data_IF_194053738834
#
_entry.id   IF_194053738834
#
_cell.length_a   1.000
_cell.length_b   1.000
_cell.length_c   1.000
_cell.angle_alpha   90.00
_cell.angle_beta   90.00
_cell.angle_gamma   90.00
#
_symmetry.space_group_name_H-M   'P 1'
#
loop_
_entity.id
_entity.type
_entity.pdbx_description
1 polymer ?
#
# COMPACT_ATOMS: atom_id res chain seq x y z
N UNK A 1 -28.83 -25.60 -61.69
CA UNK A 1 -27.18 -25.81 -61.10
C UNK A 1 -26.14 -25.02 -60.82
N UNK A 2 -25.42 -25.22 -59.45
CA UNK A 2 -25.94 -24.06 -58.67
C UNK A 2 -24.40 -23.20 -58.12
N UNK A 3 -24.78 -22.17 -57.53
CA UNK A 3 -23.88 -21.92 -56.17
C UNK A 3 -24.29 -20.66 -55.73
N UNK A 4 -25.46 -21.69 -54.97
CA UNK A 4 -26.19 -21.35 -53.26
C UNK A 4 -25.54 -21.94 -52.52
N UNK A 5 -24.55 -21.36 -51.68
CA UNK A 5 -23.58 -22.31 -50.51
C UNK A 5 -22.46 -21.71 -50.29
N UNK A 6 -22.44 -20.49 -49.16
CA UNK A 6 -21.37 -20.47 -48.24
C UNK A 6 -21.09 -18.84 -47.46
N UNK A 7 -22.35 -18.65 -48.02
CA UNK A 7 -22.08 -17.27 -47.31
C UNK A 7 -22.95 -16.85 -46.15
N UNK A 8 -23.60 -17.57 -45.11
CA UNK A 8 -24.53 -17.18 -44.39
C UNK A 8 -23.98 -18.14 -43.17
N UNK A 9 -23.08 -18.71 -42.60
CA UNK A 9 -22.41 -19.12 -41.70
C UNK A 9 -21.50 -18.42 -40.79
N UNK A 10 -21.13 -17.22 -40.92
CA UNK A 10 -19.83 -16.56 -39.83
C UNK A 10 -20.21 -15.33 -39.76
N UNK A 11 -21.98 -14.44 -39.45
CA UNK A 11 -22.74 -14.23 -38.92
C UNK A 11 -23.42 -13.77 -37.64
N UNK A 12 -22.86 -15.24 -37.05
CA UNK A 12 -24.22 -15.40 -35.98
C UNK A 12 -23.23 -16.79 -34.94
N UNK A 13 -22.09 -16.36 -34.76
CA UNK A 13 -21.17 -16.41 -33.49
C UNK A 13 -20.45 -15.15 -33.26
N UNK A 14 -20.80 -14.40 -33.53
CA UNK A 14 -20.16 -12.95 -32.71
C UNK A 14 -20.73 -12.51 -31.64
N UNK A 15 -20.65 -13.15 -29.78
CA UNK A 15 -20.95 -12.97 -28.42
C UNK A 15 -22.16 -11.92 -28.58
N UNK A 16 -22.99 -12.16 -28.27
CA UNK A 16 -23.81 -11.56 -27.80
C UNK A 16 -23.79 -11.16 -26.12
N UNK A 17 -22.64 -10.77 -25.51
CA UNK A 17 -22.23 -10.20 -24.59
C UNK A 17 -21.64 -8.95 -24.93
N UNK A 18 -22.65 -8.37 -25.42
CA UNK A 18 -22.24 -6.49 -24.30
C UNK A 18 -23.00 -6.31 -23.04
N UNK A 19 -21.89 -7.04 -22.71
CA UNK A 19 -21.24 -6.80 -20.90
C UNK A 19 -22.24 -5.83 -20.43
N UNK A 20 -23.70 -5.70 -19.98
CA UNK A 20 -24.39 -4.93 -18.97
C UNK A 20 -23.43 -4.56 -18.08
N UNK A 21 -23.26 -3.08 -17.86
CA UNK A 21 -22.39 -2.27 -16.82
C UNK A 21 -22.73 -2.87 -15.68
N UNK A 22 -21.99 -3.84 -15.33
CA UNK A 22 -22.27 -4.69 -13.73
C UNK A 22 -21.51 -3.59 -12.60
N UNK A 23 -22.44 -3.36 -11.71
CA UNK A 23 -21.89 -2.75 -10.87
C UNK A 23 -20.71 -3.01 -10.53
N UNK A 24 -19.74 -1.75 -10.54
CA UNK A 24 -18.40 -1.79 -9.94
C UNK A 24 -18.15 -2.09 -8.26
N UNK A 25 -18.79 -3.12 -7.98
CA UNK A 25 -18.12 -3.78 -6.48
C UNK A 25 -18.34 -5.21 -6.37
N UNK A 26 -16.53 -5.59 -5.62
CA UNK A 26 -16.21 -6.37 -5.64
C UNK A 26 -15.75 -6.47 -4.73
N UNK A 27 -15.65 -7.47 -3.85
CA UNK A 27 -14.61 -8.29 -2.88
C UNK A 27 -13.28 -8.01 -3.21
N UNK A 28 -13.17 -7.37 -1.94
CA UNK A 28 -11.41 -7.03 -1.95
C UNK A 28 -10.91 -8.48 -0.77
N UNK A 29 -11.28 -8.17 0.23
CA UNK A 29 -10.92 -9.29 1.70
C UNK A 29 -12.41 -10.37 1.75
N UNK A 30 -11.90 -12.03 2.26
CA UNK A 30 -12.40 -12.18 2.95
C UNK A 30 -11.75 -13.01 4.19
N UNK A 31 -11.73 -12.87 5.45
CA UNK A 31 -11.76 -13.62 6.54
C UNK A 31 -12.68 -14.44 7.12
N UNK A 32 -12.76 -16.06 6.35
CA UNK A 32 -13.88 -16.55 6.49
C UNK A 32 -13.67 -17.13 8.16
N UNK A 33 -12.81 -17.87 8.52
CA UNK A 33 -12.44 -18.03 9.85
C UNK A 33 -11.47 -17.45 10.83
N UNK A 34 -11.85 -16.90 11.73
CA UNK A 34 -10.66 -15.85 12.48
C UNK A 34 -10.03 -16.60 13.16
N UNK A 35 -8.90 -16.75 13.48
CA UNK A 35 -7.76 -16.72 14.34
C UNK A 35 -8.10 -15.98 16.17
N UNK A 36 -7.24 -16.24 16.69
CA UNK A 36 -7.23 -15.82 18.12
C UNK A 36 -7.57 -14.41 17.70
N UNK A 37 -8.56 -13.16 18.56
CA UNK A 37 -8.34 -12.43 18.43
C UNK A 37 -8.74 -11.51 17.28
N UNK A 38 -9.53 -12.29 16.38
CA UNK A 38 -9.60 -11.68 15.33
C UNK A 38 -11.34 -12.00 14.84
N UNK A 39 -12.04 -11.43 13.97
CA UNK A 39 -13.57 -11.46 13.77
C UNK A 39 -13.39 -11.45 11.99
N UNK A 40 -14.42 -12.53 11.84
CA UNK A 40 -15.28 -13.17 10.62
C UNK A 40 -15.17 -11.29 10.04
N UNK A 41 -15.02 -11.25 9.04
CA UNK A 41 -14.81 -9.84 8.01
C UNK A 41 -14.91 -10.23 6.73
N UNK A 42 -16.10 -9.73 5.82
CA UNK A 42 -16.01 -9.11 4.72
C UNK A 42 -15.53 -7.79 4.24
N UNK A 43 -14.49 -7.66 3.27
CA UNK A 43 -14.48 -6.42 3.17
C UNK A 43 -14.94 -6.38 1.54
N UNK A 44 -15.80 -5.37 0.74
CA UNK A 44 -16.30 -5.02 -0.30
C UNK A 44 -15.96 -3.70 -0.98
N UNK A 45 -15.29 -3.25 -1.98
CA UNK A 45 -14.67 -2.16 -2.69
C UNK A 45 -15.80 -1.46 -3.84
N UNK A 46 -16.18 -0.49 -4.00
CA UNK A 46 -16.72 0.21 -4.97
C UNK A 46 -15.67 0.60 -6.03
N UNK A 47 -15.16 -0.38 -7.04
CA UNK A 47 -14.09 -0.35 -7.82
C UNK A 47 -14.64 1.03 -8.68
N UNK A 48 -15.61 1.64 -8.89
CA UNK A 48 -16.37 2.36 -10.02
C UNK A 48 -15.81 3.96 -9.18
N UNK A 49 -16.36 4.70 -10.62
CA UNK A 49 -16.30 6.39 -10.48
C UNK A 49 -17.61 7.00 -10.39
N UNK A 50 -18.55 6.49 -9.47
CA UNK A 50 -19.42 6.90 -9.13
C UNK A 50 -19.67 6.02 -7.80
N UNK A 51 -20.70 6.79 -6.65
CA UNK A 51 -21.72 6.34 -5.32
C UNK A 51 -22.66 5.26 -6.42
N UNK A 52 -22.28 4.50 -4.78
CA UNK A 52 -23.33 3.12 -5.56
C UNK A 52 -24.05 3.17 -4.44
N UNK A 53 -25.38 2.78 -4.26
CA UNK A 53 -26.34 2.13 -3.18
C UNK A 53 -26.86 1.25 -3.81
N UNK A 54 -26.43 0.34 -2.49
CA UNK A 54 -26.73 -1.22 -2.22
C UNK A 54 -28.24 -1.49 -1.78
N UNK A 55 -28.83 -0.26 -1.48
CA UNK A 55 -29.97 -0.91 -0.88
C UNK A 55 -30.71 -1.99 -1.71
N UNK A 56 -31.42 -3.05 -1.26
CA UNK A 56 -31.81 -4.15 -1.87
C UNK A 56 -30.91 -4.98 -2.09
N UNK A 57 -29.42 -4.61 -2.30
CA UNK A 57 -28.77 -6.11 -2.68
C UNK A 57 -28.57 -6.89 -2.12
N UNK A 58 -27.88 -7.86 -2.00
CA UNK A 58 -27.38 -8.85 -1.27
C UNK A 58 -26.21 -9.58 -1.31
N UNK A 59 -25.43 -9.90 -0.34
CA UNK A 59 -24.19 -10.87 0.03
C UNK A 59 -24.93 -12.40 -0.27
N UNK A 60 -24.35 -13.79 -0.60
CA UNK A 60 -25.31 -14.65 -0.67
C UNK A 60 -24.34 -15.72 -0.76
N UNK A 61 -24.55 -16.59 0.59
CA UNK A 61 -23.33 -17.35 0.58
C UNK A 61 -24.52 -18.97 -0.16
N UNK A 62 -23.05 -19.11 -1.09
CA UNK A 62 -23.25 -20.22 -2.38
C UNK A 62 -23.34 -21.82 -1.92
N UNK A 63 -22.20 -21.84 -0.69
CA UNK A 63 -21.73 -22.65 -0.20
C UNK A 63 -22.87 -23.87 0.43
N UNK A 64 -24.10 -23.62 0.85
CA UNK A 64 -24.76 -24.19 1.68
C UNK A 64 -26.05 -24.05 0.67
N UNK A 65 -26.60 -25.57 0.70
CA UNK A 65 -28.19 -25.72 0.12
C UNK A 65 -29.22 -24.54 0.43
N UNK A 66 -29.15 -24.59 1.75
CA UNK A 66 -29.96 -23.27 2.35
C UNK A 66 -29.79 -22.29 1.99
N UNK A 67 -28.57 -21.59 0.97
CA UNK A 67 -28.38 -20.63 0.47
C UNK A 67 -28.44 -19.00 1.44
N UNK A 68 -27.63 -19.09 2.90
CA UNK A 68 -27.48 -17.64 3.42
C UNK A 68 -27.17 -16.54 2.73
N UNK A 69 -28.29 -15.26 3.24
CA UNK A 69 -28.08 -14.13 2.42
C UNK A 69 -28.02 -13.18 3.99
N UNK A 70 -27.37 -12.45 2.82
CA UNK A 70 -26.91 -11.18 4.27
C UNK A 70 -27.34 -9.76 3.24
N UNK A 71 -28.58 -8.65 3.35
CA UNK A 71 -29.11 -7.88 2.54
C UNK A 71 -28.86 -6.16 3.20
N UNK A 72 -27.96 -5.88 2.52
CA UNK A 72 -27.79 -4.61 2.85
C UNK A 72 -29.03 -3.45 3.16
N UNK A 73 -28.71 -2.49 4.21
CA UNK A 73 -29.81 -1.98 4.27
C UNK A 73 -30.76 -2.47 6.00
N UNK A 74 -30.73 -3.41 6.09
CA UNK A 74 -31.00 -4.55 7.43
C UNK A 74 -32.06 -5.46 6.60
N UNK A 75 -31.88 -6.65 7.37
CA UNK A 75 -32.95 -8.10 7.21
C UNK A 75 -33.82 -8.40 8.44
N UNK A 76 -34.86 -8.91 8.71
CA UNK A 76 -35.72 -9.50 9.32
C UNK A 76 -34.48 -10.26 10.37
N UNK A 77 -35.73 -10.59 11.44
CA UNK A 77 -35.04 -11.96 12.00
C UNK A 77 -35.42 -13.25 11.24
N UNK A 78 -35.62 -13.30 10.36
CA UNK A 78 -36.33 -14.51 9.07
C UNK A 78 -35.19 -14.06 8.12
N UNK A 79 -34.37 -13.12 8.27
CA UNK A 79 -33.50 -13.56 7.00
C UNK A 79 -33.86 -12.64 5.64
N UNK A 80 -34.84 -12.13 5.43
CA UNK A 80 -35.57 -11.36 4.33
C UNK A 80 -35.16 -9.78 4.76
N UNK A 81 -35.38 -9.10 3.30
CA UNK A 81 -34.78 -7.95 3.49
C UNK A 81 -35.93 -6.88 3.89
N UNK A 82 -35.49 -6.16 4.92
CA UNK A 82 -36.36 -5.15 5.71
C UNK A 82 -35.50 -3.91 5.98
N UNK A 83 -36.00 -2.73 5.41
CA UNK A 83 -35.42 -1.76 5.89
C UNK A 83 -35.25 -1.56 7.26
N UNK A 84 -33.71 -1.04 8.18
CA UNK A 84 -33.53 -1.48 9.15
C UNK A 84 -33.16 0.17 9.59
N UNK A 85 -33.98 1.13 9.41
CA UNK A 85 -33.33 2.39 10.04
C UNK A 85 -32.22 2.90 10.79
N UNK A 86 -31.35 2.09 11.46
CA UNK A 86 -29.86 2.47 12.13
C UNK A 86 -29.16 2.20 10.97
N UNK A 87 -29.68 1.19 10.36
CA UNK A 87 -28.79 0.40 9.56
C UNK A 87 -29.06 1.29 7.90
N UNK A 88 -29.35 2.35 7.70
CA UNK A 88 -29.63 3.12 6.76
C UNK A 88 -27.97 3.49 5.53
N UNK A 89 -27.14 3.65 6.83
CA UNK A 89 -25.75 4.22 6.57
C UNK A 89 -25.01 3.60 6.02
N UNK A 90 -25.39 1.97 5.96
CA UNK A 90 -24.35 0.72 5.60
C UNK A 90 -25.01 0.46 3.66
N UNK A 91 -25.71 1.45 3.30
CA UNK A 91 -26.35 0.81 1.96
C UNK A 91 -25.21 2.39 0.88
N UNK A 92 -24.84 2.95 1.28
CA UNK A 92 -24.17 4.36 0.22
C UNK A 92 -22.51 3.63 0.46
N UNK A 93 -21.60 3.36 -0.59
CA UNK A 93 -20.73 3.65 -1.29
C UNK A 93 -19.68 4.10 -1.79
N UNK A 94 -18.97 5.65 -1.42
CA UNK A 94 -18.42 6.59 -2.59
C UNK A 94 -17.85 5.73 -3.79
N UNK A 95 -17.13 6.39 -4.56
CA UNK A 95 -16.14 5.88 -5.78
C UNK A 95 -14.79 5.54 -4.65
N UNK A 96 -14.31 4.41 -4.75
CA UNK A 96 -13.23 3.83 -4.18
C UNK A 96 -13.29 3.37 -2.82
N UNK A 97 -14.43 3.95 -1.97
CA UNK A 97 -14.74 3.72 -0.91
C UNK A 97 -15.11 2.28 -0.89
N UNK A 98 -14.41 1.72 0.58
CA UNK A 98 -14.19 0.37 1.20
C UNK A 98 -15.68 0.13 2.24
N UNK A 99 -16.29 -1.18 2.37
CA UNK A 99 -17.48 -1.54 3.38
C UNK A 99 -17.20 -2.86 3.82
N UNK A 100 -16.62 -2.45 5.12
CA UNK A 100 -16.40 -4.07 6.06
C UNK A 100 -17.82 -4.32 6.79
N UNK A 101 -18.16 -5.36 6.33
CA UNK A 101 -18.81 -6.30 6.90
C UNK A 101 -18.87 -7.44 7.84
N UNK A 102 -19.32 -7.23 9.14
CA UNK A 102 -19.25 -8.19 10.52
C UNK A 102 -20.21 -8.83 10.90
N UNK A 103 -19.78 -10.10 11.54
CA UNK A 103 -21.32 -10.87 11.65
C UNK A 103 -21.69 -10.02 13.21
N UNK A 104 -23.30 -10.23 13.16
CA UNK A 104 -24.02 -9.70 13.70
C UNK A 104 -23.91 -9.67 15.17
N UNK A 105 -23.82 -8.68 16.13
CA UNK A 105 -23.80 -8.51 17.27
C UNK A 105 -24.37 -7.58 17.82
N UNK A 106 -25.13 -7.35 18.97
CA UNK A 106 -26.09 -6.24 19.88
C UNK A 106 -25.49 -6.19 21.26
N UNK A 107 -24.48 -6.91 21.54
CA UNK A 107 -23.79 -6.37 22.60
C UNK A 107 -22.95 -4.98 22.33
N UNK A 108 -23.62 -3.68 22.82
CA UNK A 108 -23.10 -2.31 23.00
C UNK A 108 -21.73 -2.19 23.37
N UNK A 109 -21.66 -3.23 24.73
CA UNK A 109 -20.14 -3.17 25.38
C UNK A 109 -18.94 -3.98 24.64
N UNK A 110 -19.27 -4.81 23.67
CA UNK A 110 -18.62 -5.65 22.97
C UNK A 110 -17.54 -4.88 22.11
N UNK A 111 -16.28 -4.83 22.05
CA UNK A 111 -15.49 -4.52 20.76
C UNK A 111 -16.24 -5.13 19.30
N UNK A 112 -17.08 -6.67 19.45
CA UNK A 112 -17.48 -7.14 17.99
C UNK A 112 -18.50 -6.23 18.25
N UNK A 113 -19.25 -5.24 18.40
CA UNK A 113 -20.61 -4.67 18.38
C UNK A 113 -20.81 -4.29 16.81
N UNK A 114 -21.64 -5.13 16.30
CA UNK A 114 -22.17 -4.77 14.69
C UNK A 114 -23.63 -5.27 14.88
N UNK A 115 -24.74 -4.27 15.14
CA UNK A 115 -25.69 -4.92 14.75
C UNK A 115 -26.28 -4.47 13.70
N UNK A 116 -25.87 -4.45 12.44
CA UNK A 116 -26.09 -4.54 11.05
C UNK A 116 -25.50 -5.27 10.63
N UNK A 117 -24.76 -6.53 10.85
CA UNK A 117 -24.14 -7.31 10.53
C UNK A 117 -24.21 -8.68 9.91
N UNK A 118 -23.92 -9.51 9.37
CA UNK A 118 -24.39 -10.41 8.74
C UNK A 118 -24.60 -12.23 9.73
N UNK A 119 -25.15 -12.87 10.13
CA UNK A 119 -26.34 -13.59 10.76
C UNK A 119 -26.08 -15.22 10.64
N UNK A 120 -24.65 -15.30 9.27
CA UNK A 120 -24.15 -16.88 9.27
C UNK A 120 -22.89 -17.19 9.63
N UNK A 121 -22.26 -18.06 9.46
CA UNK A 121 -20.79 -18.23 9.56
C UNK A 121 -20.33 -18.66 7.96
N UNK A 122 -19.01 -18.15 7.78
CA UNK A 122 -18.54 -18.11 6.51
C UNK A 122 -17.75 -19.48 6.40
N UNK A 123 -17.44 -20.07 7.48
CA UNK A 123 -16.45 -21.52 7.25
C UNK A 123 -15.64 -21.45 6.49
N UNK A 124 -14.99 -22.58 6.37
CA UNK A 124 -12.89 -23.08 5.90
C UNK A 124 -13.33 -23.38 4.48
N UNK A 125 -14.65 -23.71 3.96
CA UNK A 125 -14.43 -23.70 2.55
C UNK A 125 -16.17 -22.82 1.65
N UNK A 126 -15.71 -22.04 1.01
CA UNK A 126 -16.72 -21.53 0.95
C UNK A 126 -16.76 -20.31 -0.26
N UNK A 127 -17.98 -19.94 -1.05
CA UNK A 127 -18.10 -18.89 -2.39
C UNK A 127 -19.11 -18.25 -1.30
N UNK A 128 -18.80 -17.00 -1.98
CA UNK A 128 -19.70 -15.83 -1.60
C UNK A 128 -20.23 -15.11 -3.13
N UNK A 129 -21.22 -14.84 -3.20
CA UNK A 129 -21.84 -13.70 -4.72
C UNK A 129 -22.38 -12.66 -3.91
N UNK A 130 -22.19 -11.51 -4.80
CA UNK A 130 -22.35 -10.05 -4.35
C UNK A 130 -23.77 -10.21 -5.44
N UNK A 131 -25.12 -10.10 -5.05
CA UNK A 131 -26.50 -9.57 -5.61
C UNK A 131 -26.43 -7.88 -6.00
N UNK A 132 -27.30 -7.70 -7.20
CA UNK A 132 -27.82 -6.58 -7.32
C UNK A 132 -28.97 -6.67 -6.74
N UNK A 133 -29.66 -5.56 -6.91
CA UNK A 133 -31.82 -5.65 -6.30
C UNK A 133 -32.36 -6.60 -7.56
N UNK A 134 -31.87 -6.76 -8.87
CA UNK A 134 -32.48 -7.89 -9.82
C UNK A 134 -32.09 -9.18 -9.31
N UNK A 135 -31.31 -8.95 -8.11
CA UNK A 135 -31.11 -10.73 -7.96
C UNK A 135 -29.66 -11.18 -8.96
N UNK A 136 -28.88 -10.13 -9.87
CA UNK A 136 -28.32 -10.49 -10.90
C UNK A 136 -26.88 -10.83 -9.97
N UNK A 137 -25.84 -11.66 -10.40
CA UNK A 137 -24.66 -11.57 -9.81
C UNK A 137 -24.07 -10.80 -10.09
N UNK A 138 -22.95 -9.90 -9.28
CA UNK A 138 -22.13 -8.44 -9.48
C UNK A 138 -20.51 -8.88 -9.62
N UNK A 139 -20.51 -10.08 -8.20
CA UNK A 139 -18.77 -10.37 -7.92
C UNK A 139 -19.29 -11.77 -7.56
N UNK A 140 -18.07 -12.70 -7.07
CA UNK A 140 -17.81 -13.96 -6.42
C UNK A 140 -16.43 -13.76 -6.01
N UNK A 141 -16.80 -14.43 -4.93
CA UNK A 141 -15.26 -14.64 -4.32
C UNK A 141 -15.82 -16.21 -3.56
N UNK A 142 -14.30 -17.27 -3.76
CA UNK A 142 -14.54 -18.42 -3.59
C UNK A 142 -13.27 -18.74 -2.90
N UNK A 143 -12.96 -19.28 -1.74
CA UNK A 143 -12.41 -19.88 -0.85
C UNK A 143 -12.24 -21.26 -0.49
N UNK A 144 -11.20 -21.94 -1.30
CA UNK A 144 -11.07 -23.68 -0.84
C UNK A 144 -9.62 -24.18 -0.03
N UNK A 145 -8.67 -23.37 0.09
CA UNK A 145 -7.65 -23.50 0.67
C UNK A 145 -7.62 -22.31 2.08
N UNK A 146 -8.26 -22.01 2.16
CA UNK A 146 -8.18 -20.56 3.31
C UNK A 146 -7.71 -21.78 5.26
N UNK A 147 -7.17 -21.60 5.48
CA UNK A 147 -6.96 -22.05 6.90
C UNK A 147 -7.58 -20.98 7.90
N UNK A 148 -8.08 -21.83 8.89
CA UNK A 148 -8.55 -20.74 10.45
C UNK A 148 -7.21 -19.37 10.18
N UNK A 149 -7.84 -18.77 10.59
CA UNK A 149 -6.78 -17.17 10.98
C UNK A 149 -5.90 -17.07 9.25
N UNK A 150 -6.40 -17.40 8.46
CA UNK A 150 -6.16 -16.87 6.74
C UNK A 150 -7.22 -15.70 6.30
N UNK A 151 -6.71 -14.79 6.13
CA UNK A 151 -7.82 -13.96 4.87
C UNK A 151 -7.42 -14.57 3.87
N UNK A 152 -8.50 -14.30 2.73
CA UNK A 152 -8.56 -14.11 1.54
C UNK A 152 -8.36 -12.86 0.93
N UNK A 153 -7.49 -12.43 0.27
CA UNK A 153 -7.42 -11.23 -0.49
C UNK A 153 -7.65 -11.28 -2.33
N UNK A 154 -8.52 -10.05 -2.84
CA UNK A 154 -8.37 -9.96 -4.19
C UNK A 154 -7.08 -9.66 -4.49
N UNK A 155 -6.43 -10.37 -5.82
CA UNK A 155 -5.29 -10.08 -6.70
C UNK A 155 -5.57 -10.28 -7.98
N UNK A 156 -5.79 -8.84 -8.72
CA UNK A 156 -6.46 -8.55 -10.29
C UNK A 156 -7.88 -9.66 -10.18
N UNK A 157 -7.97 -10.89 -10.38
CA UNK A 157 -9.07 -11.85 -10.84
C UNK A 157 -9.13 -13.17 -9.88
N UNK A 158 -7.45 -13.24 -9.25
CA UNK A 158 -7.88 -14.25 -8.47
C UNK A 158 -7.80 -14.07 -6.87
N UNK A 159 -8.03 -14.69 -6.13
CA UNK A 159 -7.79 -15.03 -4.23
C UNK A 159 -7.21 -15.19 -3.35
N UNK A 160 -6.09 -14.73 -2.88
CA UNK A 160 -5.19 -15.34 -2.42
C UNK A 160 -5.24 -15.17 -1.03
N UNK A 161 -4.71 -16.61 -0.40
CA UNK A 161 -4.62 -16.76 0.60
C UNK A 161 -3.44 -15.88 1.68
N UNK A 162 -3.35 -15.16 2.81
CA UNK A 162 -2.91 -14.49 3.60
C UNK A 162 -2.81 -14.97 5.24
N UNK A 163 -2.29 -15.10 5.55
CA UNK A 163 -2.09 -15.48 7.56
C UNK A 163 -1.65 -14.07 8.03
N UNK A 164 -2.93 -13.54 8.53
CA UNK A 164 -2.46 -12.32 9.82
C UNK A 164 -2.21 -12.55 11.05
N UNK A 165 -2.10 -11.43 11.87
CA UNK A 165 -2.08 -11.59 13.26
C UNK A 165 -0.76 -12.31 13.66
N UNK A 166 0.26 -13.37 12.49
CA UNK A 166 1.52 -13.86 12.59
C UNK A 166 2.59 -12.76 12.38
N UNK A 167 3.53 -13.34 12.88
CA UNK A 167 5.00 -12.22 12.15
C UNK A 167 5.22 -12.68 10.64
N UNK A 168 5.98 -11.38 10.59
CA UNK A 168 6.06 -10.96 8.96
C UNK A 168 6.49 -12.09 8.01
N UNK A 169 7.21 -12.70 9.24
CA UNK A 169 8.23 -13.89 8.35
C UNK A 169 7.08 -15.04 7.88
N UNK A 170 6.34 -15.19 8.78
CA UNK A 170 5.31 -16.17 8.56
C UNK A 170 4.23 -16.08 7.76
N UNK A 171 3.78 -14.75 7.47
CA UNK A 171 2.38 -13.89 6.20
C UNK A 171 3.37 -14.40 4.96
N UNK A 172 4.62 -13.69 4.64
CA UNK A 172 5.73 -13.65 3.93
C UNK A 172 5.39 -14.70 2.98
N UNK A 173 6.05 -16.26 3.93
CA UNK A 173 6.48 -17.68 3.65
C UNK A 173 5.07 -18.13 3.06
N UNK A 174 4.10 -17.87 4.19
CA UNK A 174 2.66 -18.18 3.46
C UNK A 174 2.33 -18.07 2.14
N UNK A 175 2.23 -16.89 1.80
CA UNK A 175 1.88 -16.16 0.56
C UNK A 175 2.23 -16.39 -0.77
N UNK A 176 1.56 -17.43 -1.50
CA UNK A 176 1.52 -18.32 -2.64
C UNK A 176 2.60 -17.33 -3.24
N UNK A 177 2.12 -15.95 -3.71
CA UNK A 177 2.88 -14.61 -4.62
C UNK A 177 3.64 -14.19 -4.23
N UNK A 178 4.57 -14.28 -3.40
CA UNK A 178 5.31 -13.70 -2.47
C UNK A 178 6.88 -14.76 -2.57
N UNK A 179 6.30 -15.98 -3.78
CA UNK A 179 7.76 -16.99 -3.01
C UNK A 179 9.24 -16.50 -3.60
N UNK A 180 9.21 -16.06 -4.58
CA UNK A 180 10.57 -15.18 -5.07
C UNK A 180 10.92 -14.28 -4.16
N UNK A 181 10.07 -13.47 -3.47
CA UNK A 181 10.57 -12.31 -2.54
C UNK A 181 11.15 -12.75 -1.56
N UNK A 182 10.56 -13.90 -0.67
CA UNK A 182 10.68 -15.26 0.40
C UNK A 182 12.14 -15.79 0.26
N UNK A 183 12.20 -16.37 -1.03
CA UNK A 183 13.57 -17.14 -1.09
C UNK A 183 14.53 -15.39 -1.45
N UNK A 184 14.19 -14.34 -1.74
CA UNK A 184 15.74 -13.60 -1.69
C UNK A 184 16.16 -13.21 -0.37
N UNK A 185 14.46 -12.84 0.44
CA UNK A 185 14.97 -12.41 1.88
C UNK A 185 15.61 -13.20 2.81
N UNK A 186 15.30 -14.59 2.16
CA UNK A 186 16.01 -15.97 3.16
C UNK A 186 17.51 -16.39 2.75
N UNK A 187 17.98 -15.77 1.60
CA UNK A 187 19.24 -16.20 0.60
C UNK A 187 20.21 -14.75 1.53
N UNK A 188 19.58 -13.85 1.97
CA UNK A 188 20.29 -12.54 2.63
C UNK A 188 20.38 -12.59 4.21
N UNK A 189 19.40 -13.54 4.71
CA UNK A 189 19.10 -13.78 5.97
C UNK A 189 18.15 -12.73 6.39
N UNK A 190 18.17 -11.64 5.89
CA UNK A 190 16.96 -11.22 6.09
C UNK A 190 15.62 -11.05 6.85
N UNK A 191 15.31 -12.65 5.95
CA UNK A 191 13.78 -13.09 6.52
C UNK A 191 14.02 -13.93 7.83
N UNK A 192 14.94 -14.78 8.04
CA UNK A 192 14.90 -15.20 9.65
C UNK A 192 15.64 -14.36 10.61
N UNK A 193 16.67 -13.61 10.21
CA UNK A 193 16.92 -12.88 11.31
C UNK A 193 16.56 -11.61 11.77
N UNK A 194 15.71 -10.72 10.51
CA UNK A 194 15.15 -9.75 10.91
C UNK A 194 13.81 -9.61 11.48
N UNK A 195 13.01 -10.46 10.32
CA UNK A 195 11.69 -10.27 10.23
C UNK A 195 10.59 -11.04 11.09
N UNK A 196 11.57 -12.11 11.74
CA UNK A 196 11.09 -13.06 12.66
C UNK A 196 10.81 -12.12 14.61
N UNK A 197 9.96 -12.45 15.10
CA UNK A 197 9.48 -11.99 16.39
C UNK A 197 11.14 -11.45 17.24
N UNK A 198 11.68 -10.42 17.46
CA UNK A 198 12.58 -10.11 18.71
C UNK A 198 13.93 -9.95 18.23
N UNK A 199 13.94 -9.48 16.60
CA UNK A 199 15.50 -8.97 16.13
C UNK A 199 15.36 -7.61 16.56
N UNK A 200 16.48 -7.19 16.87
CA UNK A 200 17.07 -5.66 17.15
C UNK A 200 17.58 -5.30 15.74
N UNK A 201 17.64 -4.17 14.96
CA UNK A 201 18.64 -3.53 14.64
C UNK A 201 19.36 -2.52 15.54
N UNK A 202 20.61 -2.66 15.06
CA UNK A 202 21.68 -1.53 15.52
C UNK A 202 21.54 -0.84 14.81
N UNK A 203 21.17 0.81 15.51
CA UNK A 203 21.52 2.05 14.98
C UNK A 203 23.06 2.51 14.97
N UNK A 204 23.07 2.80 13.90
CA UNK A 204 25.11 3.71 14.05
C UNK A 204 24.71 4.92 14.75
N UNK A 205 25.89 5.30 15.70
CA UNK A 205 25.58 6.39 16.01
C UNK A 205 25.72 7.54 15.01
N UNK A 206 25.53 8.48 14.75
CA UNK A 206 25.07 9.63 14.09
C UNK A 206 24.75 9.12 12.61
N UNK A 207 24.59 8.05 12.32
CA UNK A 207 23.65 7.42 11.21
C UNK A 207 22.55 8.39 10.62
N UNK A 208 21.82 8.42 9.46
CA UNK A 208 20.59 8.99 8.99
C UNK A 208 19.53 8.31 10.04
N UNK A 209 19.87 6.91 9.84
CA UNK A 209 18.38 6.11 10.80
C UNK A 209 18.94 7.10 12.58
N UNK A 210 19.93 7.09 13.18
CA UNK A 210 19.76 7.46 14.32
C UNK A 210 19.26 9.52 14.61
N UNK A 211 19.65 9.90 13.65
CA UNK A 211 19.06 11.26 13.21
C UNK A 211 17.63 10.99 13.45
N UNK A 212 17.15 10.46 12.38
CA UNK A 212 15.41 10.34 12.69
C UNK A 212 15.13 10.16 13.78
N UNK A 213 15.39 9.17 14.34
CA UNK A 213 14.81 8.28 15.58
C UNK A 213 14.75 9.59 16.80
N UNK A 214 16.14 10.17 16.72
CA UNK A 214 16.46 11.17 17.89
C UNK A 214 15.09 12.12 17.67
N UNK A 215 14.82 12.73 16.16
CA UNK A 215 13.92 13.33 16.08
C UNK A 215 12.42 13.19 16.53
N UNK A 216 12.14 11.78 16.79
CA UNK A 216 10.99 11.27 16.86
C UNK A 216 11.05 10.45 18.49
N UNK A 217 11.94 11.07 19.18
CA UNK A 217 12.43 11.04 20.45
C UNK A 217 13.50 9.89 20.99
N UNK A 218 13.11 8.77 19.92
CA UNK A 218 14.12 7.52 20.13
C UNK A 218 15.86 7.31 20.08
N UNK A 219 15.81 7.38 21.83
CA UNK A 219 17.37 7.61 21.87
C UNK A 219 17.98 6.58 22.15
N UNK A 220 17.64 5.09 21.56
CA UNK A 220 18.29 4.01 22.04
C UNK A 220 18.84 3.80 20.66
N UNK A 221 20.30 2.62 20.96
CA UNK A 221 21.00 2.24 19.86
C UNK A 221 20.83 0.94 19.23
N UNK A 222 19.83 0.97 19.55
CA UNK A 222 18.98 -0.44 18.60
C UNK A 222 17.67 0.10 18.63
N UNK A 223 16.73 -0.54 17.48
CA UNK A 223 15.85 -0.37 16.94
C UNK A 223 14.75 -1.67 16.70
N UNK A 224 13.94 -1.52 17.77
CA UNK A 224 12.93 -3.24 17.31
C UNK A 224 11.88 -2.53 16.79
N UNK A 225 12.04 -3.51 15.85
CA UNK A 225 9.86 -3.36 15.21
C UNK A 225 9.01 -2.62 16.03
N UNK A 226 7.80 -1.90 15.17
CA UNK A 226 7.47 -2.56 14.32
C UNK A 226 7.85 -2.22 13.01
N UNK A 227 7.61 -3.26 11.54
CA UNK A 227 7.89 -3.06 10.14
C UNK A 227 6.79 -3.00 9.82
N UNK A 228 7.51 -2.34 8.16
CA UNK A 228 6.55 -2.42 7.51
C UNK A 228 6.80 -2.89 6.22
N UNK A 229 6.87 -3.72 5.14
CA UNK A 229 7.18 -4.54 4.33
C UNK A 229 6.92 -4.39 3.24
N UNK A 230 7.20 -3.76 1.86
CA UNK A 230 6.68 -3.10 0.76
C UNK A 230 6.92 -4.36 0.01
N UNK A 231 6.48 -5.74 -0.16
CA UNK A 231 6.76 -7.41 -0.57
C UNK A 231 6.36 -7.34 -1.94
N UNK A 232 7.65 -7.12 -3.14
CA UNK A 232 6.90 -7.31 -4.25
C UNK A 232 6.98 -8.89 -4.28
N UNK A 233 5.65 -8.79 -5.74
CA UNK A 233 4.95 -9.65 -6.01
C UNK A 233 6.12 -11.04 -7.22
N UNK A 234 5.90 -12.15 -7.42
CA UNK A 234 6.65 -13.00 -8.40
C UNK A 234 6.59 -12.18 -9.66
N UNK A 235 5.48 -11.77 -9.88
CA UNK A 235 4.93 -11.06 -11.05
C UNK A 235 5.68 -9.88 -11.31
N UNK A 236 6.00 -9.37 -10.20
CA UNK A 236 7.26 -8.16 -10.05
C UNK A 236 8.50 -8.19 -10.42
N UNK A 237 8.63 -9.76 -9.70
CA UNK A 237 9.86 -9.90 -9.96
C UNK A 237 10.30 -10.31 -11.01
N UNK A 238 9.63 -10.94 -11.83
CA UNK A 238 9.99 -11.49 -13.31
C UNK A 238 9.76 -10.09 -14.37
N UNK A 239 8.85 -9.32 -13.60
CA UNK A 239 9.25 -7.42 -14.73
C UNK A 239 10.61 -7.09 -14.46
N UNK A 240 10.74 -7.38 -13.23
CA UNK A 240 12.21 -6.78 -12.65
C UNK A 240 13.33 -7.20 -13.73
N UNK A 241 13.48 -9.19 -13.69
CA UNK A 241 14.28 -9.23 -14.19
C UNK A 241 14.69 -9.33 -15.41
N UNK A 242 13.30 -9.00 -16.40
CA UNK A 242 13.15 -8.59 -17.70
C UNK A 242 13.81 -7.07 -17.80
N UNK A 243 13.90 -6.27 -16.99
CA UNK A 243 14.69 -4.52 -17.14
C UNK A 243 15.61 -4.78 -16.68
N UNK A 244 15.97 -5.54 -15.77
CA UNK A 244 17.66 -5.66 -15.55
C UNK A 244 18.67 -6.32 -16.42
N UNK A 245 17.98 -7.11 -17.55
CA UNK A 245 18.26 -8.15 -18.25
C UNK A 245 18.95 -7.33 -19.32
N UNK A 246 19.99 -7.54 -19.61
CA UNK A 246 21.38 -7.03 -21.03
C UNK A 246 20.70 -7.36 -22.13
N UNK A 247 20.83 -6.86 -23.39
CA UNK A 247 20.56 -7.25 -24.60
C UNK A 247 19.09 -7.77 -24.88
N UNK A 248 17.69 -7.52 -24.14
CA UNK A 248 16.71 -8.29 -24.23
C UNK A 248 16.79 -9.67 -23.70
N UNK A 249 17.70 -9.90 -22.96
CA UNK A 249 18.02 -11.44 -22.11
C UNK A 249 16.87 -10.92 -21.05
N UNK A 250 16.37 -11.97 -20.05
CA UNK A 250 16.02 -11.82 -18.57
C UNK A 250 16.63 -12.50 -18.07
N UNK A 251 17.52 -11.50 -16.50
CA UNK A 251 17.64 -12.95 -15.51
C UNK A 251 17.17 -13.85 -15.11
N UNK A 252 17.93 -14.90 -15.04
CA UNK A 252 17.55 -16.02 -14.05
C UNK A 252 17.42 -16.00 -12.64
N UNK A 253 15.94 -16.41 -11.84
CA UNK A 253 16.22 -16.20 -10.18
C UNK A 253 17.44 -16.57 -9.88
N UNK A 254 18.07 -17.54 -10.32
CA UNK A 254 19.82 -17.45 -9.33
C UNK A 254 20.57 -16.62 -9.55
N UNK A 255 20.53 -15.43 -11.00
CA UNK A 255 21.16 -14.47 -11.01
C UNK A 255 21.14 -13.40 -10.47
N UNK A 256 19.75 -13.15 -10.11
CA UNK A 256 18.62 -12.37 -9.18
C UNK A 256 19.49 -12.44 -7.76
N UNK A 257 19.56 -14.19 -7.46
CA UNK A 257 20.02 -14.21 -5.74
C UNK A 257 21.36 -14.31 -5.86
N UNK A 258 22.01 -14.29 -6.86
CA UNK A 258 23.34 -13.83 -6.55
C UNK A 258 23.83 -12.34 -7.21
N UNK A 259 22.92 -11.52 -7.26
CA UNK A 259 23.15 -10.16 -7.36
C UNK A 259 23.91 -9.30 -5.98
N UNK A 260 25.05 -8.85 -5.95
CA UNK A 260 25.85 -8.25 -4.74
C UNK A 260 24.86 -7.04 -4.04
N UNK A 261 24.18 -6.48 -4.84
CA UNK A 261 22.83 -5.48 -4.75
C UNK A 261 22.01 -6.28 -3.61
N UNK A 262 21.50 -7.32 -3.96
CA UNK A 262 20.23 -7.51 -3.74
C UNK A 262 19.83 -7.38 -2.06
N UNK A 263 20.81 -7.61 -1.51
CA UNK A 263 20.28 -7.54 0.17
C UNK A 263 20.14 -5.88 0.37
N UNK A 264 20.82 -5.10 -0.31
CA UNK A 264 20.41 -3.31 -0.40
C UNK A 264 18.91 -3.31 -0.89
N UNK A 265 18.88 -3.55 -2.09
CA UNK A 265 17.39 -4.02 -2.62
C UNK A 265 16.16 -3.87 -1.68
N UNK A 266 16.54 -5.48 -0.77
CA UNK A 266 15.21 -5.91 0.00
C UNK A 266 15.39 -5.32 1.52
N UNK A 267 16.30 -4.45 1.80
CA UNK A 267 16.60 -3.66 2.83
C UNK A 267 15.66 -2.85 2.29
N UNK A 268 15.57 -1.81 1.36
CA UNK A 268 14.49 -0.22 0.70
C UNK A 268 13.17 -1.05 0.93
N UNK A 269 13.56 -2.31 0.89
CA UNK A 269 11.41 -2.53 1.00
C UNK A 269 11.19 -2.95 2.46
N UNK A 270 11.93 -2.81 3.13
CA UNK A 270 11.77 -2.87 4.75
C UNK A 270 11.44 -1.16 5.25
N UNK A 271 10.67 -1.01 5.86
CA UNK A 271 10.51 0.32 6.49
C UNK A 271 10.28 0.19 7.77
N UNK A 272 10.89 0.98 8.39
CA UNK A 272 10.32 1.25 9.45
C UNK A 272 9.09 1.96 10.56
N UNK A 273 8.69 1.53 11.46
CA UNK A 273 7.14 1.38 11.90
C UNK A 273 6.01 0.74 11.25
N UNK A 274 4.82 0.96 11.84
CA UNK A 274 3.86 0.10 11.69
C UNK A 274 3.06 1.45 10.66
N UNK A 275 3.43 1.34 9.09
CA UNK A 275 2.57 2.33 8.44
C UNK A 275 1.66 1.42 7.59
N UNK A 276 0.09 1.75 7.92
CA UNK A 276 -0.92 1.85 7.29
C UNK A 276 -0.76 2.39 6.11
N UNK A 277 -1.36 1.94 5.42
CA UNK A 277 -1.68 3.00 3.71
C UNK A 277 -2.71 4.22 4.44
N UNK A 278 -3.46 4.34 5.49
CA UNK A 278 -4.44 5.23 5.80
C UNK A 278 -3.87 6.27 6.49
N UNK A 279 -2.53 5.75 7.20
CA UNK A 279 -1.72 6.81 8.30
C UNK A 279 -0.87 7.54 7.66
N UNK A 280 -0.56 7.30 6.00
CA UNK A 280 0.56 7.58 4.99
C UNK A 280 0.27 9.24 4.58
N UNK A 281 0.59 9.57 4.00
CA UNK A 281 0.34 11.19 3.57
C UNK A 281 1.01 11.28 2.55
N UNK A 282 0.34 11.70 1.31
CA UNK A 282 1.08 11.90 -0.36
C UNK A 282 2.02 12.80 -0.20
N UNK A 283 3.70 12.66 -1.16
CA UNK A 283 4.53 12.63 -1.04
C UNK A 283 5.49 12.73 0.53
N UNK A 284 5.01 11.88 1.54
CA UNK A 284 5.95 11.69 2.88
C UNK A 284 6.68 10.15 2.28
N UNK A 285 7.74 10.64 2.72
CA UNK A 285 9.40 9.55 2.94
C UNK A 285 8.80 9.03 3.99
N UNK A 286 8.70 7.49 4.31
CA UNK A 286 8.63 6.76 5.25
C UNK A 286 10.20 6.04 5.05
N UNK A 287 10.90 6.15 5.99
CA UNK A 287 11.89 5.67 5.98
C UNK A 287 12.67 4.36 6.33
N UNK A 288 13.31 3.65 5.05
CA UNK A 288 14.02 2.52 4.86
C UNK A 288 15.05 1.98 5.60
N UNK A 289 14.97 0.76 5.78
CA UNK A 289 16.26 -0.27 6.42
C UNK A 289 17.56 0.17 5.84
N UNK A 290 17.57 0.34 4.53
CA UNK A 290 18.83 1.30 3.89
C UNK A 290 18.77 2.46 4.49
N UNK A 291 19.74 2.72 5.07
CA UNK A 291 20.39 3.78 5.89
C UNK A 291 20.21 5.06 4.72
N UNK A 292 19.76 5.84 5.67
CA UNK A 292 19.52 7.21 4.86
C UNK A 292 18.45 7.30 3.56
N UNK A 293 18.17 5.86 3.04
CA UNK A 293 16.88 5.99 1.81
C UNK A 293 15.65 5.93 2.42
N UNK A 294 14.44 6.44 1.70
CA UNK A 294 13.20 6.83 2.28
C UNK A 294 12.61 6.78 0.92
N UNK A 295 11.85 5.94 1.24
CA UNK A 295 10.40 5.51 0.32
C UNK A 295 9.50 6.49 -0.03
N UNK A 296 8.76 7.21 -1.10
CA UNK A 296 7.66 8.05 -1.05
C UNK A 296 6.75 6.73 -1.37
N UNK A 297 5.35 7.52 -0.55
CA UNK A 297 4.26 6.84 -0.72
C UNK A 297 3.26 8.28 -1.76
N UNK A 298 1.90 7.51 -1.73
CA UNK A 298 0.90 8.21 -3.06
C UNK A 298 -0.35 7.37 -2.68
N UNK A 299 -1.35 8.36 -2.77
CA UNK A 299 -2.73 7.57 -2.89
C UNK A 299 -2.91 8.21 -4.43
N UNK A 300 -3.36 7.50 -4.96
CA UNK A 300 -4.40 7.47 -6.49
C UNK A 300 -5.60 8.07 -6.29
N UNK A 301 -6.30 8.85 -7.39
CA UNK A 301 -7.90 9.22 -6.94
C UNK A 301 -8.58 8.25 -7.05
N UNK A 302 -8.21 6.96 -7.26
CA UNK A 302 -9.38 6.12 -7.67
C UNK A 302 -8.75 5.11 -6.09
N UNK A 303 -8.15 5.52 -5.05
CA UNK A 303 -7.78 5.12 -3.77
C UNK A 303 -6.84 3.98 -3.90
N UNK A 304 -6.11 4.30 -5.04
CA UNK A 304 -5.09 3.12 -5.04
C UNK A 304 -3.92 3.41 -4.36
N UNK A 305 -3.22 2.54 -3.49
CA UNK A 305 -2.01 3.04 -2.50
C UNK A 305 -0.69 2.84 -3.05
N UNK A 306 0.32 4.38 -3.70
CA UNK A 306 1.32 3.94 -4.78
C UNK A 306 2.54 4.31 -3.49
N UNK A 307 3.50 3.88 -4.20
CA UNK A 307 4.32 3.55 -3.68
C UNK A 307 5.81 4.14 -5.20
N UNK A 308 6.69 5.12 -4.72
CA UNK A 308 7.41 6.03 -5.46
C UNK A 308 8.88 5.20 -4.98
N UNK A 309 10.16 4.62 -5.70
CA UNK A 309 11.17 4.70 -4.88
C UNK A 309 12.18 5.55 -5.27
N UNK A 310 11.91 6.17 -6.59
CA UNK A 310 12.76 7.51 -6.19
C UNK A 310 11.98 8.82 -6.36
N UNK A 311 11.00 8.94 -5.96
CA UNK A 311 10.66 10.43 -5.13
C UNK A 311 11.60 10.80 -3.96
N UNK A 312 12.56 11.33 -4.15
CA UNK A 312 13.25 11.61 -2.94
C UNK A 312 14.22 13.29 -2.98
N UNK A 313 14.50 13.62 -1.93
CA UNK A 313 14.99 15.26 -1.62
C UNK A 313 17.11 14.91 -2.34
N UNK A 314 17.11 15.60 -3.43
CA UNK A 314 18.64 15.82 -3.63
C UNK A 314 18.74 16.92 -2.64
N UNK A 315 19.99 17.37 -1.53
CA UNK A 315 20.47 18.25 -1.29
C UNK A 315 20.80 19.58 -2.21
N UNK A 316 20.48 20.73 -2.30
CA UNK A 316 20.99 21.93 -2.36
C UNK A 316 22.11 22.19 -2.78
N UNK A 317 22.86 23.07 -3.39
CA UNK A 317 23.98 23.19 -3.11
C UNK A 317 24.66 24.25 -1.62
N UNK A 318 23.81 24.72 -1.51
CA UNK A 318 24.00 26.08 -0.53
C UNK A 318 23.58 25.54 0.51
N UNK A 319 23.77 24.17 1.25
CA UNK A 319 23.63 24.00 2.37
C UNK A 319 22.49 24.03 2.90
N UNK A 320 21.61 24.41 2.84
CA UNK A 320 20.13 24.40 3.34
C UNK A 320 19.47 23.02 2.84
N UNK A 321 18.59 22.45 4.03
CA UNK A 321 17.74 21.35 3.65
C UNK A 321 16.40 21.60 2.77
N UNK A 322 16.38 20.91 2.18
CA UNK A 322 14.76 20.79 1.60
C UNK A 322 13.73 21.03 1.85
N UNK A 323 13.35 20.90 3.10
CA UNK A 323 12.49 21.68 3.65
C UNK A 323 12.21 22.67 3.94
N UNK A 324 13.65 23.46 4.55
CA UNK A 324 13.38 24.82 4.43
C UNK A 324 13.69 25.82 2.98
N UNK A 325 14.41 24.99 2.04
CA UNK A 325 13.78 25.75 0.68
C UNK A 325 12.53 25.19 0.15
N UNK A 326 11.88 24.45 0.65
CA UNK A 326 10.52 24.91 0.22
C UNK A 326 9.41 25.55 1.00
N UNK A 327 9.92 25.80 2.61
CA UNK A 327 9.19 27.09 3.09
C UNK A 327 9.94 27.99 2.60
N UNK A 328 10.95 28.32 1.98
CA UNK A 328 11.57 29.76 1.77
C UNK A 328 10.81 30.24 0.65
N UNK A 329 10.15 29.14 -0.69
CA UNK A 329 9.22 29.52 -1.57
C UNK A 329 10.73 29.38 -2.62
N UNK A 330 11.64 28.51 -2.25
CA UNK A 330 12.86 28.50 -3.66
C UNK A 330 12.93 27.08 -4.61
N UNK A 331 11.82 26.64 -4.10
CA UNK A 331 11.18 25.75 -5.24
C UNK A 331 11.00 26.00 -6.83
N UNK A 332 10.57 27.35 -7.23
CA UNK A 332 10.41 27.51 -8.53
C UNK A 332 11.51 28.36 -8.91
N UNK A 333 12.87 28.42 -8.41
CA UNK A 333 13.92 28.82 -9.04
C UNK A 333 14.62 27.79 -9.55
N UNK A 334 15.17 28.34 -11.08
CA UNK A 334 15.74 27.50 -12.53
C UNK A 334 16.77 27.41 -11.64
N UNK A 335 17.78 27.66 -10.41
CA UNK A 335 19.32 27.05 -9.68
C UNK A 335 18.57 25.25 -9.12
N UNK A 336 17.59 25.67 -8.82
CA UNK A 336 16.60 24.37 -7.98
C UNK A 336 15.83 23.20 -9.05
N UNK A 337 15.45 23.86 -9.68
CA UNK A 337 14.66 23.31 -11.20
C UNK A 337 16.23 23.06 -11.92
N UNK A 338 16.66 22.75 -12.14
CA UNK A 338 17.82 22.05 -13.12
C UNK A 338 18.05 21.67 -13.72
N UNK A 339 16.75 21.04 -14.07
CA UNK A 339 16.30 19.40 -15.20
C UNK A 339 17.97 18.70 -15.62
N UNK A 340 18.48 18.46 -14.01
CA UNK A 340 19.38 17.33 -13.83
C UNK A 340 20.73 18.16 -14.38
N UNK A 341 20.83 18.78 -14.78
CA UNK A 341 22.27 19.45 -15.40
C UNK A 341 23.21 19.59 -13.89
N UNK A 342 22.79 19.89 -13.05
CA UNK A 342 23.92 19.78 -11.62
C UNK A 342 23.59 19.23 -10.58
N UNK A 343 21.80 18.46 -10.48
CA UNK A 343 21.72 17.51 -9.60
C UNK A 343 21.36 16.37 -10.17
N UNK A 344 21.74 16.44 -11.09
CA UNK A 344 21.63 14.72 -11.42
C UNK A 344 20.40 13.51 -12.01
N UNK A 345 18.98 14.79 -11.17
CA UNK A 345 18.20 14.37 -11.54
C UNK A 345 17.01 14.68 -12.00
N UNK A 346 15.92 14.18 -12.49
CA UNK A 346 14.97 14.59 -13.45
C UNK A 346 14.26 16.17 -12.81
N UNK A 347 13.92 16.18 -11.93
CA UNK A 347 13.22 17.29 -11.42
C UNK A 347 13.75 18.05 -10.58
N UNK A 348 15.14 17.88 -10.39
CA UNK A 348 16.19 19.03 -10.12
C UNK A 348 16.34 18.60 -8.48
N UNK A 349 16.60 19.47 -7.73
CA UNK A 349 16.99 19.10 -6.58
C UNK A 349 15.92 18.89 -5.70
N UNK A 350 15.39 18.82 -4.49
CA UNK A 350 14.41 19.22 -3.57
C UNK A 350 12.78 18.47 -4.03
N UNK A 351 13.36 17.46 -4.81
CA UNK A 351 12.10 16.70 -5.64
C UNK A 351 10.27 16.78 -4.51
N UNK A 352 11.09 15.72 -3.72
CA UNK A 352 9.99 15.62 -2.75
C UNK A 352 9.36 16.77 -1.79
N UNK A 353 10.32 17.49 -1.24
CA UNK A 353 9.88 18.79 -0.30
C UNK A 353 8.91 19.39 -1.12
N UNK A 354 9.90 19.82 -3.03
CA UNK A 354 8.84 20.76 -3.43
C UNK A 354 7.43 20.58 -3.91
N UNK A 355 7.00 18.97 -3.98
CA UNK A 355 6.35 18.33 -4.48
C UNK A 355 5.62 18.41 -5.70
N UNK A 356 7.18 18.01 -6.22
CA UNK A 356 7.30 17.97 -7.55
C UNK A 356 6.94 16.48 -8.13
N UNK A 357 7.60 15.52 -7.22
CA UNK A 357 7.43 13.88 -8.03
C UNK A 357 5.64 13.54 -7.96
N UNK A 358 5.44 12.95 -8.97
CA UNK A 358 4.25 12.09 -9.63
C UNK A 358 4.18 10.72 -9.67
N UNK A 359 3.10 10.35 -9.62
CA UNK A 359 2.92 8.90 -10.12
C UNK A 359 2.01 8.68 -11.61
N UNK A 360 2.95 9.52 -12.70
CA UNK A 360 2.52 8.95 -13.91
C UNK A 360 3.19 8.16 -14.77
N UNK A 361 2.23 7.04 -15.46
CA UNK A 361 2.94 6.02 -16.02
C UNK A 361 3.44 5.21 -14.91
N UNK A 362 5.18 4.57 -15.49
CA UNK A 362 5.60 3.63 -14.51
C UNK A 362 6.42 3.67 -13.37
N UNK A 363 6.30 5.48 -13.17
CA UNK A 363 7.13 5.92 -12.01
C UNK A 363 7.05 4.83 -10.57
N UNK A 364 5.84 4.68 -10.55
CA UNK A 364 4.83 4.57 -9.11
C UNK A 364 4.88 2.72 -9.26
N UNK A 365 4.64 1.72 -8.04
CA UNK A 365 4.43 0.59 -7.99
C UNK A 365 2.92 0.80 -7.38
N UNK A 366 1.98 0.07 -7.75
CA UNK A 366 1.16 -0.08 -6.77
C UNK A 366 0.51 -1.12 -5.63
N UNK A 367 0.37 -0.97 -4.36
CA UNK A 367 0.13 -2.09 -3.82
C UNK A 367 -1.45 -2.98 -4.17
N UNK A 368 -1.28 -4.12 -4.67
CA UNK A 368 -2.52 -4.94 -5.11
C UNK A 368 -2.70 -5.36 -4.08
N UNK A 369 -2.43 -5.51 -2.63
CA UNK A 369 -3.14 -5.93 -1.37
C UNK A 369 -2.05 -5.00 -0.45
N UNK A 370 -2.88 -4.37 0.42
CA UNK A 370 -2.40 -3.45 1.71
C UNK A 370 -3.08 -3.33 3.34
N UNK A 371 -2.03 -3.20 3.88
CA UNK A 371 -2.42 -3.43 5.30
C UNK A 371 -2.94 -4.83 5.82
N UNK A 372 -2.44 -5.81 5.29
CA UNK A 372 -2.49 -6.93 5.93
C UNK A 372 -1.18 -6.67 7.32
N UNK A 373 -1.91 -7.31 8.52
CA UNK A 373 -1.69 -6.88 9.84
C UNK A 373 -0.60 -8.16 10.29
N UNK A 374 0.27 -7.92 10.78
CA UNK A 374 1.26 -8.85 11.00
C UNK A 374 1.46 -8.20 12.64
N UNK A 375 2.42 -9.52 13.39
CA UNK A 375 2.38 -9.66 15.57
C UNK A 375 3.28 -8.46 15.30
N UNK A 376 4.29 -8.45 14.50
CA UNK A 376 5.29 -7.49 14.60
C UNK A 376 5.65 -6.50 13.48
N UNK A 377 4.04 -5.93 12.61
CA UNK A 377 4.21 -5.41 11.20
C UNK A 377 2.88 -5.15 11.06
N UNK A 378 3.14 -4.66 9.02
CA UNK A 378 2.45 -4.41 8.78
C UNK A 378 3.16 -5.00 6.87
N UNK A 379 2.36 -5.70 6.18
CA UNK A 379 2.86 -6.09 4.83
C UNK A 379 1.74 -5.53 3.92
N UNK A 380 2.53 -4.63 2.65
CA UNK A 380 1.54 -4.41 1.41
C UNK A 380 2.15 -5.47 0.55
N UNK A 381 1.82 -5.59 0.01
CA UNK A 381 2.35 -6.54 -1.73
C UNK A 381 2.01 -5.51 -2.99
N UNK A 382 2.94 -5.52 -3.08
CA UNK A 382 2.87 -4.24 -4.53
C UNK A 382 3.72 -4.95 -6.18
N UNK A 383 3.21 -4.58 -6.73
CA UNK A 383 3.40 -4.95 -8.21
C UNK A 383 4.25 -4.28 -8.99
N UNK A 384 5.60 -4.01 -8.53
CA UNK A 384 6.92 -3.05 -8.75
C UNK A 384 7.99 -3.84 -7.65
N UNK A 385 9.43 -3.84 -8.57
CA UNK A 385 10.69 -4.13 -7.17
C UNK A 385 11.02 -2.50 -7.12
N UNK A 386 11.03 -2.20 -6.01
CA UNK A 386 11.47 -0.57 -5.40
C UNK A 386 13.07 -0.87 -5.78
N UNK A 387 13.49 -0.20 -6.54
CA UNK A 387 14.85 0.37 -6.62
C UNK A 387 15.97 1.28 -5.80
N UNK A 388 16.41 1.14 -5.19
CA UNK A 388 16.71 2.27 -4.29
C UNK A 388 17.28 3.59 -5.19
N UNK A 389 16.80 4.58 -4.75
CA UNK A 389 17.64 5.76 -5.26
C UNK A 389 18.72 6.26 -4.64
N UNK A 390 19.53 7.03 -5.34
CA UNK A 390 21.04 7.05 -4.71
C UNK A 390 20.49 8.06 -3.52
N UNK A 391 21.35 7.86 -2.32
CA UNK A 391 21.31 8.66 -1.12
C UNK A 391 22.12 9.80 -1.45
N UNK A 392 22.03 10.74 -1.52
CA UNK A 392 22.44 12.32 -1.77
C UNK A 392 23.29 13.16 0.21
N UNK A 393 24.19 12.83 0.46
CA UNK A 393 24.49 13.08 1.51
C UNK A 393 25.58 14.42 1.08
N UNK A 394 25.22 15.29 1.99
CA UNK A 394 26.14 16.90 2.54
C UNK A 394 26.87 16.36 3.90
N UNK A 395 28.30 16.39 4.09
CA UNK A 395 28.57 16.28 5.18
C UNK A 395 28.09 17.23 6.72
N UNK A 396 27.39 16.57 8.13
CA UNK A 396 26.68 17.22 8.66
C UNK A 396 27.62 18.55 9.19
N UNK A 397 28.86 18.83 8.82
CA UNK A 397 29.11 20.26 9.10
C UNK A 397 29.21 21.25 8.35
N UNK A 398 28.32 20.75 7.26
CA UNK A 398 27.69 22.19 5.83
C UNK A 398 26.32 22.26 6.04
N UNK A 399 25.62 21.04 7.48
CA UNK A 399 24.58 22.05 6.98
C UNK A 399 23.96 23.16 8.24
N UNK A 400 22.96 23.98 8.04
CA UNK A 400 22.83 25.30 8.69
C UNK A 400 21.62 25.26 9.46
N UNK A 401 21.45 25.14 10.68
CA UNK A 401 20.38 24.63 11.63
C UNK A 401 19.41 26.08 11.57
N UNK A 402 18.10 25.85 11.71
CA UNK A 402 17.33 27.02 12.00
C UNK A 402 17.64 28.07 13.06
N UNK A 403 18.33 27.41 14.21
CA UNK A 403 18.32 28.36 15.31
C UNK A 403 19.36 29.12 14.44
N UNK A 404 20.26 28.42 14.53
CA UNK A 404 21.83 29.28 14.25
C UNK A 404 21.38 30.54 13.03
N UNK A 405 20.81 30.53 12.41
CA UNK A 405 20.14 31.46 11.48
C UNK A 405 19.14 32.41 11.68
N UNK A 406 17.91 31.67 13.00
CA UNK A 406 17.45 32.97 13.68
C UNK A 406 18.07 33.97 14.67
N UNK A 407 19.34 33.39 15.02
CA UNK A 407 20.81 33.94 15.73
C UNK A 407 21.59 34.98 14.58
N UNK A 408 22.02 34.27 13.75
CA UNK A 408 22.55 35.56 12.62
C UNK A 408 21.07 36.69 12.10
N UNK A 409 20.17 36.50 12.05
CA UNK A 409 19.30 37.15 11.25
C UNK A 409 18.91 38.52 12.54
N UNK A 410 18.64 37.61 13.64
CA UNK A 410 18.26 38.64 15.08
C UNK A 410 19.74 39.47 14.97
N UNK A 411 21.29 38.91 14.70
CA UNK A 411 22.57 39.78 15.12
C UNK A 411 22.86 40.99 13.92
N UNK A 412 22.06 40.60 12.65
CA UNK A 412 22.33 41.59 11.55
C UNK A 412 21.08 42.56 12.09
N UNK A 413 19.90 42.23 12.14
CA UNK A 413 18.80 43.26 13.08
C UNK A 413 19.59 44.11 13.81
N UNK A 414 20.49 43.81 14.61
CA UNK A 414 20.58 44.51 15.90
C UNK A 414 21.94 45.62 15.04
N UNK A 415 22.82 44.76 14.18
CA UNK A 415 23.99 45.56 13.48
C UNK A 415 23.13 46.56 12.59
N UNK A 416 22.04 46.92 11.65
CA UNK A 416 21.86 47.72 10.51
C UNK A 416 21.23 48.23 11.81
N UNK A 417 20.07 48.72 13.39
CA UNK A 417 19.85 49.26 13.80
C UNK A 417 21.11 50.34 14.16
N UNK A 418 22.35 49.61 14.69
CA UNK A 418 23.30 50.02 15.03
C UNK A 418 24.12 51.50 14.27
N UNK A 419 24.14 50.68 12.98
CA UNK A 419 24.55 51.50 11.74
C UNK A 419 23.82 52.96 11.85
N UNK A 420 22.50 52.40 11.66
CA UNK A 420 21.13 53.87 11.26
C UNK A 420 21.33 54.81 12.71
N UNK A 421 21.40 54.57 13.93
CA UNK A 421 21.75 55.30 15.02
C UNK A 421 23.14 56.27 14.92
N UNK A 422 24.26 55.36 14.28
CA UNK A 422 25.64 56.32 14.41
C UNK A 422 25.69 57.36 13.03
N UNK A 423 24.66 57.22 12.49
CA UNK A 423 24.58 58.53 11.26
C UNK A 423 23.65 59.01 11.20
N UNK A 424 23.00 60.09 12.86
CA UNK A 424 22.73 61.38 12.43
C UNK A 424 23.87 62.20 13.72
#
# INVERSE_FOLDING_TARGET
MPACKSLLLAACVASLVASQASAKVQFMKVLPEPGSGQQETIIIKNVGEKPVDLTGWSVVDKSQRAMNSYWFGGDSMTMTPQPVKWCSNWTKIEADQELTLRPFNRDRFSSAFDPCGFRFKLGYDGQLEIRNKDKKPVDIVAWSKAKPGMAVYRVGNDFIPFVENQDLKTSIRSAPVLSTFAKALHSTGLLDELLKEGADIKVEKDSWMAKHLARKGYEKTYYKGPWTVFAPSDAAFQEFMKEMGWMGMTLTEAELLAMPELEEILKYHIVLGQEWSSGLRDGTGVLSMKDGAEVSVFHGDAGEFLIHDNCVDRPSPDNFGCEMQAEWKKCDEDWVKDDGLFSGRPLGYCERSCGRCTCEGDQCGRADVYDISSSNGVLHVIDKVLYPAPVYEKPAAQWRSKAEMEAEMNGGAKDLKSIMTEGQ
#
